data_IF_822309904592
#
_entry.id   IF_822309904592
#
_cell.length_a   1.000
_cell.length_b   1.000
_cell.length_c   1.000
_cell.angle_alpha   90.00
_cell.angle_beta   90.00
_cell.angle_gamma   90.00
#
_symmetry.space_group_name_H-M   'P 1'
#
loop_
_entity.id
_entity.type
_entity.pdbx_description
1 polymer ?
#
# COMPACT_ATOMS: atom_id res chain seq x y z
N UNK A 1 -34.31 8.82 6.93
CA UNK A 1 -34.50 8.65 8.19
C UNK A 1 -33.53 8.03 9.00
N UNK A 2 -32.29 8.74 9.40
CA UNK A 2 -30.92 8.35 10.05
C UNK A 2 -31.16 7.69 11.32
N UNK A 3 -31.23 6.06 11.46
CA UNK A 3 -31.05 6.24 12.86
C UNK A 3 -29.51 6.01 13.78
N UNK A 4 -28.91 6.91 14.64
CA UNK A 4 -27.68 7.35 15.06
C UNK A 4 -27.29 6.31 15.81
N UNK A 5 -26.62 5.58 15.05
CA UNK A 5 -26.34 4.15 15.20
C UNK A 5 -25.49 4.01 17.08
N UNK A 6 -25.52 3.42 17.73
CA UNK A 6 -25.47 2.87 18.79
C UNK A 6 -24.00 3.04 19.15
N UNK A 7 -22.85 2.50 18.11
CA UNK A 7 -21.77 3.02 18.07
C UNK A 7 -21.28 4.51 17.78
N UNK A 8 -21.88 5.47 17.45
CA UNK A 8 -21.41 6.98 17.97
C UNK A 8 -21.74 7.38 19.49
N UNK A 9 -22.32 6.81 19.99
CA UNK A 9 -23.03 7.05 21.27
C UNK A 9 -21.96 6.51 22.48
N UNK A 10 -21.45 5.23 22.02
CA UNK A 10 -20.41 4.63 22.81
C UNK A 10 -18.95 4.61 22.80
N UNK A 11 -18.63 5.25 21.17
CA UNK A 11 -17.17 5.44 21.20
C UNK A 11 -16.78 6.75 21.63
N UNK A 12 -17.35 7.66 22.53
CA UNK A 12 -16.58 8.95 23.54
C UNK A 12 -15.87 7.62 24.84
N UNK A 13 -16.63 6.56 25.36
CA UNK A 13 -16.63 6.41 26.46
C UNK A 13 -15.43 4.80 26.35
N UNK A 14 -15.73 4.55 25.18
CA UNK A 14 -14.25 3.75 24.66
C UNK A 14 -12.93 3.51 23.62
N UNK A 15 -12.97 5.23 23.94
CA UNK A 15 -11.72 5.72 23.84
C UNK A 15 -10.58 6.11 24.49
N UNK A 16 -9.75 5.17 24.50
CA UNK A 16 -8.47 5.75 25.17
C UNK A 16 -7.67 6.93 25.76
N UNK A 17 -8.42 7.97 24.32
CA UNK A 17 -8.20 9.19 24.98
C UNK A 17 -8.53 10.28 26.13
N UNK A 18 -9.68 9.44 26.32
CA UNK A 18 -10.54 10.11 27.64
C UNK A 18 -10.43 9.52 29.00
N UNK A 19 -9.49 9.29 29.63
CA UNK A 19 -9.26 7.76 30.82
C UNK A 19 -10.58 8.41 31.61
N UNK A 20 -11.09 9.07 31.93
CA UNK A 20 -12.10 9.23 32.87
C UNK A 20 -13.20 8.57 32.48
N UNK A 21 -13.74 9.19 30.96
CA UNK A 21 -15.27 8.30 30.69
C UNK A 21 -14.70 6.46 30.53
N UNK A 22 -13.64 6.49 29.88
CA UNK A 22 -13.06 4.90 30.01
C UNK A 22 -13.48 4.20 31.69
N UNK A 23 -12.89 5.15 32.50
CA UNK A 23 -13.01 4.19 33.82
C UNK A 23 -14.88 4.42 34.54
N UNK A 24 -15.50 5.45 34.14
CA UNK A 24 -17.01 5.32 34.05
C UNK A 24 -17.74 4.39 33.45
N UNK A 25 -17.60 4.16 32.07
CA UNK A 25 -17.86 2.93 31.39
C UNK A 25 -17.03 1.96 32.06
N UNK A 26 -16.24 1.72 32.31
CA UNK A 26 -15.40 0.35 32.88
C UNK A 26 -16.69 0.12 34.51
N UNK A 27 -16.48 0.96 34.86
CA UNK A 27 -17.10 0.99 36.10
C UNK A 27 -18.91 1.04 36.05
N UNK A 28 -19.44 1.44 35.31
CA UNK A 28 -21.05 1.42 35.03
C UNK A 28 -21.23 0.17 34.60
N UNK A 29 -20.31 -1.02 33.67
CA UNK A 29 -20.45 -2.50 33.10
C UNK A 29 -20.20 -2.89 33.84
N UNK A 30 -19.26 -3.03 35.07
CA UNK A 30 -18.83 -4.01 36.20
C UNK A 30 -20.05 -4.25 36.95
N UNK A 31 -20.69 -3.17 37.34
CA UNK A 31 -22.00 -3.03 38.10
C UNK A 31 -23.18 -3.70 37.12
N UNK A 32 -23.01 -3.51 36.32
CA UNK A 32 -24.12 -4.42 35.13
C UNK A 32 -23.98 -5.50 35.41
N UNK A 33 -22.82 -5.79 34.91
CA UNK A 33 -22.22 -7.22 35.23
C UNK A 33 -22.51 -8.09 36.29
N UNK A 34 -22.82 -7.44 37.82
CA UNK A 34 -22.51 -8.14 38.53
C UNK A 34 -24.29 -8.30 39.30
N UNK A 35 -25.01 -6.69 38.53
CA UNK A 35 -26.22 -7.35 38.55
C UNK A 35 -27.24 -8.02 37.93
N UNK A 36 -26.29 -8.30 36.91
CA UNK A 36 -27.00 -9.48 36.06
C UNK A 36 -26.76 -11.09 36.54
N UNK A 37 -25.69 -11.18 37.00
CA UNK A 37 -25.45 -12.48 37.76
C UNK A 37 -26.12 -12.93 39.15
N UNK A 38 -26.33 -11.28 39.97
CA UNK A 38 -27.32 -11.64 41.06
C UNK A 38 -28.37 -12.18 40.57
N UNK A 39 -29.39 -11.33 39.77
CA UNK A 39 -30.48 -11.73 39.07
C UNK A 39 -30.49 -13.11 38.64
N UNK A 40 -29.60 -13.13 37.70
CA UNK A 40 -29.67 -14.78 37.38
C UNK A 40 -29.45 -16.12 38.25
N UNK A 41 -28.54 -15.67 39.52
CA UNK A 41 -28.40 -16.67 40.61
C UNK A 41 -29.45 -16.56 41.44
N UNK A 42 -30.03 -15.64 41.71
CA UNK A 42 -31.51 -15.16 42.51
C UNK A 42 -32.51 -16.11 42.20
N UNK A 43 -32.63 -15.91 40.81
CA UNK A 43 -34.09 -16.64 39.88
C UNK A 43 -33.72 -18.06 39.70
N UNK A 44 -32.82 -18.58 39.28
CA UNK A 44 -32.34 -19.91 39.11
C UNK A 44 -31.60 -20.70 39.81
N UNK A 45 -31.25 -20.16 41.21
CA UNK A 45 -30.65 -20.91 42.02
C UNK A 45 -29.03 -21.14 42.01
N UNK A 46 -27.99 -20.65 42.83
CA UNK A 46 -27.10 -21.26 43.28
C UNK A 46 -26.19 -22.67 43.18
N UNK A 47 -27.04 -23.32 42.09
CA UNK A 47 -26.54 -24.59 42.17
C UNK A 47 -24.92 -24.49 41.30
N UNK A 48 -24.25 -25.69 41.62
CA UNK A 48 -23.01 -25.86 40.98
C UNK A 48 -22.99 -25.55 39.67
N UNK A 49 -24.05 -26.86 39.34
CA UNK A 49 -24.23 -27.11 37.91
C UNK A 49 -24.40 -25.94 36.80
N UNK A 50 -25.69 -25.48 37.48
CA UNK A 50 -25.77 -23.94 37.21
C UNK A 50 -24.82 -22.79 36.84
N UNK A 51 -23.66 -22.77 37.64
CA UNK A 51 -22.82 -21.81 37.80
C UNK A 51 -22.09 -22.13 36.44
N UNK A 52 -21.54 -23.91 36.50
CA UNK A 52 -20.73 -24.33 35.38
C UNK A 52 -21.54 -24.00 34.31
N UNK A 53 -22.79 -24.12 33.79
CA UNK A 53 -23.47 -23.74 32.95
C UNK A 53 -23.22 -22.33 32.20
N UNK A 54 -24.15 -21.23 32.94
CA UNK A 54 -23.50 -20.23 33.29
C UNK A 54 -22.65 -19.54 32.58
N UNK A 55 -21.37 -20.17 33.11
CA UNK A 55 -19.56 -20.08 32.43
C UNK A 55 -19.34 -20.52 31.23
N UNK A 56 -20.00 -21.59 30.59
CA UNK A 56 -19.72 -22.43 29.36
C UNK A 56 -20.61 -21.12 28.25
N UNK A 57 -22.29 -21.31 28.85
CA UNK A 57 -22.80 -20.01 27.98
C UNK A 57 -22.34 -19.01 27.37
N UNK A 58 -21.53 -18.02 28.67
CA UNK A 58 -21.18 -16.80 28.29
C UNK A 58 -19.61 -16.92 27.51
N UNK A 59 -18.92 -18.28 27.24
CA UNK A 59 -17.64 -18.45 26.82
C UNK A 59 -18.48 -18.50 25.25
N UNK A 60 -19.35 -19.09 25.21
CA UNK A 60 -19.90 -19.41 23.97
C UNK A 60 -20.61 -18.40 23.29
N UNK A 61 -21.14 -17.46 24.26
CA UNK A 61 -21.92 -15.83 23.43
C UNK A 61 -20.29 -15.13 23.15
N UNK A 62 -19.29 -14.94 23.88
CA UNK A 62 -18.27 -14.13 24.03
C UNK A 62 -17.83 -14.73 22.41
N UNK A 63 -17.52 -15.74 22.38
CA UNK A 63 -16.69 -16.89 21.18
C UNK A 63 -17.69 -16.42 19.62
N UNK A 64 -18.84 -16.35 19.83
CA UNK A 64 -20.00 -16.25 18.52
C UNK A 64 -20.03 -14.27 18.80
N UNK A 65 -19.76 -13.37 19.62
CA UNK A 65 -19.67 -12.02 19.19
C UNK A 65 -18.35 -11.85 18.51
N UNK A 66 -17.28 -12.22 18.92
CA UNK A 66 -16.14 -12.05 18.53
C UNK A 66 -16.17 -12.46 17.24
N UNK A 67 -15.90 -13.83 17.17
CA UNK A 67 -15.92 -14.33 15.49
C UNK A 67 -17.28 -13.69 14.31
N UNK A 68 -18.00 -12.98 14.96
CA UNK A 68 -19.24 -12.20 14.02
C UNK A 68 -19.23 -10.91 14.43
N UNK A 69 -18.21 -10.36 15.16
CA UNK A 69 -18.06 -8.77 14.94
C UNK A 69 -16.06 -9.04 14.05
N UNK A 70 -15.36 -9.83 14.36
CA UNK A 70 -14.75 -10.31 13.49
C UNK A 70 -14.95 -10.37 11.71
N UNK A 71 -15.96 -11.13 11.64
CA UNK A 71 -16.45 -11.20 10.41
C UNK A 71 -17.16 -10.46 9.60
N UNK A 72 -17.43 -9.21 10.87
CA UNK A 72 -18.31 -8.01 9.67
C UNK A 72 -16.68 -6.62 9.66
N UNK A 73 -16.09 -6.62 10.95
CA UNK A 73 -15.07 -5.86 10.67
C UNK A 73 -14.57 -6.34 9.22
N UNK A 74 -14.18 -7.43 9.19
CA UNK A 74 -13.66 -8.31 7.73
C UNK A 74 -14.46 -8.22 6.24
N UNK A 75 -16.16 -7.53 6.63
CA UNK A 75 -16.50 -7.61 5.46
C UNK A 75 -16.66 -5.86 5.42
N UNK A 76 -16.67 -4.67 6.42
CA UNK A 76 -16.68 -3.61 6.13
C UNK A 76 -15.40 -3.28 5.54
N UNK A 77 -14.58 -3.30 6.30
CA UNK A 77 -13.00 -3.16 5.41
C UNK A 77 -13.01 -3.99 3.98
N UNK A 78 -13.58 -4.78 3.78
CA UNK A 78 -13.71 -5.40 2.13
C UNK A 78 -14.60 -4.45 0.79
N UNK A 79 -15.47 -3.48 2.08
CA UNK A 79 -16.10 -2.72 1.06
C UNK A 79 -15.36 -1.75 1.01
N UNK A 80 -14.51 -1.31 1.90
CA UNK A 80 -13.62 -0.15 1.68
C UNK A 80 -12.20 0.24 0.22
N UNK A 81 -11.68 -0.60 0.37
CA UNK A 81 -10.53 -1.32 -0.04
C UNK A 81 -11.03 -1.34 -1.69
N UNK A 82 -12.28 -1.36 -2.01
CA UNK A 82 -12.96 -1.60 -3.58
C UNK A 82 -13.11 0.14 -3.80
N UNK A 83 -13.35 0.84 -2.72
CA UNK A 83 -14.07 2.09 -3.00
C UNK A 83 -13.03 3.48 -2.81
N UNK A 84 -11.68 3.43 -2.60
CA UNK A 84 -11.06 4.54 -1.67
C UNK A 84 -9.58 4.85 -2.27
N UNK A 85 -9.29 4.33 -3.86
CA UNK A 85 -7.61 4.88 -3.81
C UNK A 85 -8.09 4.94 -5.46
N UNK A 86 -8.77 5.93 -6.18
CA UNK A 86 -8.94 6.19 -7.53
C UNK A 86 -7.39 7.48 -7.25
N UNK A 87 -6.16 7.63 -7.05
CA UNK A 87 -5.17 8.62 -7.67
C UNK A 87 -5.84 9.67 -7.99
N UNK A 88 -6.16 10.95 -7.06
CA UNK A 88 -6.73 12.33 -7.39
C UNK A 88 -6.57 12.55 -9.08
N UNK A 89 -6.68 12.96 -10.25
CA UNK A 89 -6.37 13.71 -11.15
C UNK A 89 -5.26 14.57 -11.25
N UNK A 90 -4.99 15.32 -9.94
CA UNK A 90 -4.10 16.38 -10.19
C UNK A 90 -3.06 15.70 -9.14
N UNK A 91 -2.96 14.41 -8.66
CA UNK A 91 -1.76 13.37 -8.36
C UNK A 91 -1.67 12.44 -9.27
N UNK A 92 -2.39 12.35 -10.22
CA UNK A 92 -1.55 11.43 -11.34
C UNK A 92 -0.30 11.83 -12.02
N UNK A 93 0.29 11.24 -12.24
CA UNK A 93 1.87 10.86 -13.08
C UNK A 93 1.41 11.34 -14.71
N UNK A 94 1.67 12.50 -15.34
CA UNK A 94 1.58 12.10 -16.96
C UNK A 94 2.43 11.46 -17.54
N UNK A 95 2.33 10.84 -18.78
CA UNK A 95 2.62 10.27 -19.87
C UNK A 95 4.46 11.32 -19.86
N UNK A 96 5.47 10.39 -20.46
CA UNK A 96 6.87 10.84 -19.97
C UNK A 96 7.73 10.33 -21.02
N UNK A 97 8.64 11.30 -21.90
CA UNK A 97 9.61 10.54 -22.68
C UNK A 97 10.64 10.13 -21.95
N UNK A 98 11.25 10.04 -20.78
CA UNK A 98 12.01 8.90 -20.83
C UNK A 98 11.93 8.46 -19.16
N UNK A 99 12.05 7.40 -18.71
CA UNK A 99 11.72 6.50 -17.87
C UNK A 99 12.64 5.99 -17.39
N UNK A 100 12.96 6.02 -15.97
CA UNK A 100 13.73 5.16 -14.81
C UNK A 100 12.96 4.51 -14.39
N UNK A 101 13.01 3.29 -14.26
CA UNK A 101 12.69 2.36 -14.21
C UNK A 101 12.95 0.78 -13.54
N UNK A 102 12.87 0.88 -12.29
CA UNK A 102 13.43 -0.20 -11.26
C UNK A 102 12.56 -1.68 -11.74
N UNK A 103 13.62 -2.77 -11.92
CA UNK A 103 13.12 -3.72 -12.41
C UNK A 103 13.16 -5.21 -11.21
N UNK A 104 12.04 -5.55 -10.61
CA UNK A 104 12.26 -6.86 -9.54
C UNK A 104 12.52 -7.60 -10.09
N UNK A 105 12.02 -8.01 -9.10
CA UNK A 105 12.23 -10.02 -9.09
C UNK A 105 10.92 -10.93 -9.02
N UNK A 106 10.16 -10.02 -8.80
CA UNK A 106 8.37 -10.06 -8.20
C UNK A 106 7.89 -10.72 -10.24
N UNK A 107 7.14 -11.75 -10.24
CA UNK A 107 6.09 -12.31 -11.36
C UNK A 107 5.09 -12.23 -10.97
N UNK A 108 4.15 -12.07 -11.53
CA UNK A 108 4.63 -10.48 -12.70
C UNK A 108 4.49 -9.33 -11.25
N UNK A 109 5.18 -8.14 -12.10
CA UNK A 109 5.05 -7.01 -11.36
C UNK A 109 4.52 -5.84 -12.27
N UNK A 110 4.48 -4.90 -11.41
CA UNK A 110 4.16 -3.65 -12.07
C UNK A 110 5.01 -3.19 -13.83
N UNK A 111 6.17 -3.48 -14.03
CA UNK A 111 7.00 -2.57 -14.39
C UNK A 111 5.86 -2.63 -16.42
N UNK A 112 5.32 -3.40 -16.66
CA UNK A 112 4.85 -3.79 -18.24
C UNK A 112 3.70 -2.28 -18.18
N UNK A 113 2.87 -2.23 -17.01
CA UNK A 113 1.39 -1.50 -17.30
C UNK A 113 2.11 -0.23 -16.48
N UNK A 114 3.22 0.21 -15.80
CA UNK A 114 3.80 1.36 -16.23
C UNK A 114 4.14 1.81 -17.47
N UNK A 115 5.01 1.37 -18.20
CA UNK A 115 5.99 1.27 -19.42
C UNK A 115 4.45 1.88 -20.48
N UNK A 116 3.20 0.61 -20.85
CA UNK A 116 2.12 0.96 -20.94
C UNK A 116 1.60 2.24 -20.99
N UNK A 117 1.60 2.86 -19.57
CA UNK A 117 0.99 4.29 -19.09
C UNK A 117 1.93 5.08 -20.04
N UNK A 118 3.22 5.59 -19.69
CA UNK A 118 4.16 6.16 -20.76
C UNK A 118 4.00 6.29 -22.01
N UNK A 119 3.86 4.72 -23.00
CA UNK A 119 3.25 5.03 -24.02
C UNK A 119 2.40 5.40 -24.73
N UNK A 120 1.56 5.79 -23.70
CA UNK A 120 0.36 6.92 -24.41
C UNK A 120 0.93 7.70 -24.74
N UNK A 121 -0.28 7.93 -25.97
CA UNK A 121 0.29 9.02 -26.97
C UNK A 121 1.78 9.53 -27.46
N UNK A 122 2.26 7.91 -27.64
CA UNK A 122 3.53 7.64 -28.15
C UNK A 122 4.75 8.75 -27.18
N UNK A 123 4.46 8.83 -26.25
CA UNK A 123 5.51 9.80 -25.51
C UNK A 123 6.71 9.42 -24.84
N UNK A 124 6.33 7.91 -24.53
CA UNK A 124 7.75 7.02 -23.97
C UNK A 124 8.62 7.44 -25.15
N UNK A 125 9.63 7.50 -25.29
CA UNK A 125 10.89 7.42 -25.97
C UNK A 125 12.15 6.48 -25.50
N UNK A 126 12.55 6.50 -24.15
CA UNK A 126 13.60 6.29 -23.55
C UNK A 126 13.75 5.48 -22.76
N UNK A 127 13.78 4.39 -21.76
CA UNK A 127 13.38 3.58 -21.06
C UNK A 127 14.35 3.00 -20.23
N UNK A 128 15.04 3.59 -19.03
CA UNK A 128 16.51 3.17 -18.13
C UNK A 128 15.76 1.97 -17.46
N UNK A 129 16.10 0.69 -17.59
CA UNK A 129 15.79 -0.18 -16.77
C UNK A 129 17.08 -0.77 -15.70
N UNK A 130 16.53 -0.57 -14.67
CA UNK A 130 17.58 -0.86 -13.47
C UNK A 130 17.18 -2.05 -12.85
N UNK A 131 18.11 -2.56 -12.90
CA UNK A 131 17.97 -3.98 -12.53
C UNK A 131 20.21 -4.01 -12.22
N UNK A 132 19.34 -5.49 -11.03
CA UNK A 132 20.71 -6.62 -10.58
C UNK A 132 20.90 -7.55 -11.59
N UNK A 133 22.46 -7.99 -11.48
CA UNK A 133 23.09 -8.97 -12.62
C UNK A 133 22.05 -10.59 -12.55
N UNK A 134 21.21 -10.83 -11.64
CA UNK A 134 20.24 -11.64 -11.12
C UNK A 134 19.12 -11.43 -12.33
N UNK A 135 18.80 -10.02 -11.79
CA UNK A 135 17.46 -9.43 -12.53
C UNK A 135 17.43 -9.65 -14.30
N UNK A 136 18.57 -9.25 -14.45
CA UNK A 136 19.20 -9.38 -16.10
C UNK A 136 19.06 -10.32 -16.54
N UNK A 137 19.10 -11.56 -16.15
CA UNK A 137 19.34 -12.99 -16.54
C UNK A 137 17.91 -13.50 -16.82
N UNK A 138 16.99 -12.86 -16.09
CA UNK A 138 15.50 -13.35 -15.85
C UNK A 138 15.13 -12.83 -17.40
N UNK A 139 14.42 -14.20 -17.80
CA UNK A 139 13.34 -13.91 -19.03
C UNK A 139 12.49 -12.54 -18.83
N UNK A 140 11.94 -12.39 -17.75
CA UNK A 140 11.35 -11.04 -17.40
C UNK A 140 11.83 -9.95 -18.22
N UNK A 141 13.01 -9.60 -17.64
CA UNK A 141 13.89 -8.57 -18.07
C UNK A 141 14.46 -8.82 -19.67
N UNK A 142 14.22 -9.48 -20.45
CA UNK A 142 14.79 -9.65 -21.85
C UNK A 142 13.06 -9.49 -22.26
N UNK A 143 11.99 -9.98 -22.03
CA UNK A 143 10.34 -9.14 -22.35
C UNK A 143 10.75 -7.99 -22.51
N UNK A 144 10.56 -7.40 -21.05
CA UNK A 144 10.50 -5.87 -21.21
C UNK A 144 11.15 -5.27 -21.91
N UNK A 145 12.45 -5.88 -22.08
CA UNK A 145 13.42 -4.90 -23.16
C UNK A 145 12.83 -5.01 -24.67
N UNK A 146 12.35 -6.43 -25.26
CA UNK A 146 11.77 -6.58 -26.17
C UNK A 146 10.77 -5.86 -26.78
N UNK A 147 9.90 -5.86 -25.52
CA UNK A 147 8.66 -5.28 -25.71
C UNK A 147 8.85 -3.72 -26.15
N UNK A 148 9.71 -2.84 -25.62
CA UNK A 148 10.17 -1.88 -25.37
C UNK A 148 10.36 -1.21 -26.97
N UNK A 149 11.71 -2.24 -27.53
CA UNK A 149 11.84 -1.82 -28.89
C UNK A 149 11.13 -2.09 -30.01
N UNK A 150 9.86 -2.96 -29.58
CA UNK A 150 8.92 -3.10 -30.40
C UNK A 150 7.58 -1.50 -30.80
N UNK A 151 7.56 -1.34 -29.61
CA UNK A 151 6.97 0.33 -29.50
C UNK A 151 8.04 1.59 -29.79
N UNK A 152 9.26 1.27 -30.45
CA UNK A 152 9.89 2.38 -30.70
C UNK A 152 10.56 3.11 -29.42
N UNK A 153 10.36 2.39 -28.47
CA UNK A 153 11.32 2.80 -27.48
C UNK A 153 12.88 2.33 -27.25
N UNK A 154 13.36 2.98 -26.79
CA UNK A 154 15.25 3.08 -26.49
C UNK A 154 15.35 2.06 -25.41
N UNK A 155 15.12 1.06 -24.78
CA UNK A 155 15.56 0.69 -23.50
C UNK A 155 17.42 0.99 -23.31
N UNK A 156 17.47 1.22 -22.46
CA UNK A 156 18.70 2.02 -21.26
C UNK A 156 19.32 0.67 -20.24
N UNK A 157 19.79 -0.52 -20.16
CA UNK A 157 19.79 -1.50 -19.53
C UNK A 157 20.82 -0.83 -18.26
N UNK A 158 20.50 -0.61 -17.21
CA UNK A 158 21.58 -0.23 -16.33
C UNK A 158 21.59 -1.04 -14.93
N UNK A 159 22.82 -1.51 -14.68
CA UNK A 159 22.58 -2.73 -13.82
C UNK A 159 23.47 -1.85 -12.21
N UNK A 160 22.66 -2.21 -11.60
CA UNK A 160 22.87 -2.28 -9.97
C UNK A 160 23.96 -3.28 -9.08
N UNK A 161 24.93 -3.19 -9.17
CA UNK A 161 25.75 -4.14 -8.12
C UNK A 161 25.71 -5.28 -7.24
N UNK A 162 25.28 -4.02 -6.67
CA UNK A 162 24.58 -4.30 -5.29
C UNK A 162 23.45 -3.72 -5.15
N UNK A 163 22.07 -4.26 -5.09
CA UNK A 163 20.67 -3.82 -4.76
C UNK A 163 20.30 -3.72 -2.97
N UNK A 164 21.74 -3.66 -2.41
CA UNK A 164 21.14 -3.52 -1.32
C UNK A 164 22.27 -2.23 -0.49
N UNK A 165 22.76 -1.67 -1.38
CA UNK A 165 24.07 -0.71 -1.28
C UNK A 165 23.29 0.96 -1.77
N UNK A 166 22.68 1.62 -0.92
CA UNK A 166 21.65 2.55 -1.33
C UNK A 166 22.63 3.88 -1.85
N UNK A 167 23.94 4.31 -1.63
CA UNK A 167 24.78 4.57 -2.10
C UNK A 167 25.23 4.71 -2.79
N UNK A 168 25.78 3.25 -3.71
CA UNK A 168 25.93 2.89 -5.26
C UNK A 168 24.30 3.19 -6.00
N UNK A 169 23.49 2.74 -5.65
CA UNK A 169 22.08 3.05 -6.12
C UNK A 169 22.03 4.64 -6.51
N UNK A 170 22.23 5.51 -5.41
CA UNK A 170 21.71 6.82 -5.30
C UNK A 170 23.33 7.42 -6.74
N UNK A 171 24.24 7.16 -6.56
CA UNK A 171 25.22 7.31 -7.69
C UNK A 171 25.44 6.90 -8.76
N UNK A 172 24.63 5.46 -9.14
CA UNK A 172 24.17 5.42 -10.18
C UNK A 172 23.13 5.56 -10.82
N UNK A 173 22.35 6.03 -9.96
CA UNK A 173 21.00 6.66 -10.44
C UNK A 173 21.26 8.36 -10.99
N UNK A 174 22.02 8.82 -10.47
CA UNK A 174 22.59 10.24 -10.21
C UNK A 174 23.51 10.46 -12.00
N UNK A 175 23.89 9.63 -12.05
CA UNK A 175 24.47 9.48 -13.47
C UNK A 175 23.96 9.19 -14.56
N UNK A 176 22.75 8.31 -14.37
CA UNK A 176 21.61 8.23 -15.30
C UNK A 176 20.69 9.13 -15.56
N UNK A 177 20.55 9.91 -14.57
CA UNK A 177 19.48 11.01 -14.81
C UNK A 177 20.31 11.85 -15.63
N UNK A 178 21.62 12.06 -15.14
CA UNK A 178 22.51 13.09 -15.65
C UNK A 178 23.06 13.38 -16.98
N UNK A 179 22.72 12.06 -17.58
CA UNK A 179 23.17 11.08 -18.82
C UNK A 179 21.99 11.40 -19.55
N UNK A 180 20.54 11.59 -18.92
CA UNK A 180 19.66 11.55 -19.94
C UNK A 180 19.05 13.01 -19.82
N UNK A 181 19.31 14.16 -18.95
CA UNK A 181 19.23 15.37 -18.87
C UNK A 181 19.79 16.01 -20.04
N UNK A 182 21.31 15.36 -20.69
CA UNK A 182 21.92 15.93 -21.62
C UNK A 182 21.09 15.41 -23.01
N UNK A 183 20.30 14.33 -22.91
CA UNK A 183 19.31 14.22 -24.14
C UNK A 183 17.67 14.94 -24.02
N UNK A 184 17.90 15.52 -24.79
CA UNK A 184 16.23 16.84 -25.34
C UNK A 184 15.10 15.42 -25.92
N UNK A 185 15.53 14.35 -26.61
CA UNK A 185 14.51 13.39 -26.83
C UNK A 185 13.91 12.25 -25.58
N UNK A 186 14.77 12.35 -24.32
CA UNK A 186 14.67 11.86 -23.18
C UNK A 186 13.79 13.08 -22.31
N UNK A 187 12.85 13.93 -22.70
CA UNK A 187 12.28 15.14 -21.55
C UNK A 187 11.26 15.20 -22.04
N UNK A 188 10.31 15.52 -21.35
CA UNK A 188 10.37 14.91 -19.63
C UNK A 188 10.79 14.02 -19.12
N UNK A 189 12.09 13.85 -18.06
CA UNK A 189 12.18 12.47 -17.54
C UNK A 189 11.34 12.35 -16.19
N UNK A 190 11.02 10.89 -16.06
CA UNK A 190 10.67 10.70 -14.43
C UNK A 190 11.41 9.39 -14.03
N UNK A 191 10.90 9.12 -12.74
CA UNK A 191 11.89 7.80 -12.29
C UNK A 191 10.69 7.27 -11.10
N UNK A 192 9.98 5.82 -11.15
CA UNK A 192 9.70 5.01 -11.02
C UNK A 192 10.29 4.12 -9.79
N UNK A 193 9.46 4.27 -8.67
CA UNK A 193 9.72 3.90 -7.45
C UNK A 193 9.32 2.87 -6.88
N UNK A 194 8.08 2.07 -7.69
CA UNK A 194 7.05 0.48 -7.45
C UNK A 194 7.77 -0.66 -7.20
N UNK A 195 8.73 -0.76 -8.22
CA UNK A 195 10.14 -2.30 -8.20
C UNK A 195 11.02 -1.96 -7.64
N UNK A 196 11.61 -3.38 -7.73
CA UNK A 196 13.03 -3.41 -6.81
C UNK A 196 12.70 -3.24 -4.96
N UNK A 197 13.77 -3.40 -4.58
CA UNK A 197 13.96 -3.51 -3.08
C UNK A 197 13.86 -1.68 -2.57
N UNK A 198 13.64 -1.91 -1.23
CA UNK A 198 13.30 -0.68 -0.49
C UNK A 198 14.40 0.35 -0.68
N UNK A 199 15.44 -0.23 -0.68
CA UNK A 199 16.71 0.42 -0.51
C UNK A 199 17.00 0.71 -1.81
N UNK A 200 16.48 0.32 -3.03
CA UNK A 200 16.68 0.92 -4.48
C UNK A 200 15.45 2.20 -4.31
N UNK A 201 13.97 2.07 -3.86
CA UNK A 201 13.56 3.18 -3.68
C UNK A 201 14.39 4.45 -2.84
N UNK A 202 14.56 4.13 -1.60
CA UNK A 202 15.29 5.33 -1.16
C UNK A 202 16.79 5.49 -2.21
N UNK A 203 17.27 5.21 -2.54
CA UNK A 203 18.79 5.15 -3.68
C UNK A 203 18.53 6.46 -4.98
N UNK A 204 16.63 6.24 -5.37
CA UNK A 204 16.59 6.52 -6.38
C UNK A 204 15.55 7.89 -5.94
N UNK A 205 15.18 7.70 -5.36
CA UNK A 205 14.36 8.85 -4.59
C UNK A 205 15.51 10.17 -4.03
N UNK A 206 16.69 9.65 -3.71
CA UNK A 206 17.84 10.59 -3.01
C UNK A 206 18.28 11.32 -4.40
N UNK A 207 18.66 10.36 -5.05
CA UNK A 207 18.69 11.06 -6.76
C UNK A 207 17.71 12.28 -7.28
N UNK A 208 16.99 11.71 -7.31
CA UNK A 208 15.41 12.46 -7.81
C UNK A 208 15.79 13.77 -7.31
N UNK A 209 15.71 13.79 -5.51
CA UNK A 209 15.55 15.18 -5.05
C UNK A 209 16.72 15.97 -5.48
N UNK A 210 17.68 15.38 -5.78
CA UNK A 210 19.34 16.05 -5.50
C UNK A 210 19.23 16.83 -7.47
N UNK A 211 18.51 16.27 -8.51
CA UNK A 211 18.47 16.56 -9.74
C UNK A 211 17.57 17.18 -9.72
N UNK A 212 16.79 17.08 -8.81
CA UNK A 212 14.86 18.37 -9.25
C UNK A 212 14.19 17.15 -10.63
N UNK A 213 14.36 15.61 -10.13
CA UNK A 213 13.31 14.70 -11.26
C UNK A 213 12.29 14.42 -10.66
N UNK A 214 11.45 14.20 -11.60
CA UNK A 214 9.96 13.68 -11.24
C UNK A 214 10.07 12.87 -10.28
N UNK A 215 9.55 12.06 -9.37
CA UNK A 215 9.12 10.61 -8.74
C UNK A 215 7.71 10.45 -8.79
N UNK A 216 8.05 8.84 -9.35
CA UNK A 216 5.93 8.09 -9.37
C UNK A 216 6.20 7.06 -8.78
N UNK A 217 4.54 6.68 -7.92
CA UNK A 217 4.81 5.48 -7.26
C UNK A 217 3.14 4.51 -8.29
N UNK A 218 3.22 3.72 -8.47
CA UNK A 218 2.20 2.84 -9.18
C UNK A 218 1.35 2.21 -8.01
N UNK A 219 0.14 3.19 -8.19
CA UNK A 219 -0.30 2.37 -6.77
C UNK A 219 -1.19 1.38 -7.29
N UNK A 220 -1.37 0.08 -7.22
CA UNK A 220 -2.12 -0.85 -7.16
C UNK A 220 -3.10 -1.60 -6.39
N UNK A 221 -4.27 -1.45 -6.42
CA UNK A 221 -5.50 -1.93 -5.32
C UNK A 221 -4.56 -3.51 -5.15
N UNK A 222 -4.63 -3.09 -3.51
CA UNK A 222 -4.24 -4.84 -3.00
C UNK A 222 -5.44 -5.37 -2.66
N UNK A 223 -5.60 -7.23 -3.03
CA UNK A 223 -6.10 -8.30 -2.58
C UNK A 223 -6.38 -8.47 -1.10
N UNK A 224 -6.99 -9.11 -0.32
CA UNK A 224 -7.54 -9.89 0.72
C UNK A 224 -6.23 -10.57 1.66
N UNK A 225 -5.32 -10.50 0.85
CA UNK A 225 -3.97 -10.95 0.82
C UNK A 225 -2.18 -10.26 1.54
N UNK A 226 -3.01 -8.50 0.97
CA UNK A 226 -1.95 -7.50 0.75
C UNK A 226 -1.28 -7.92 -0.82
N UNK A 227 -1.41 -8.70 -1.68
CA UNK A 227 -0.66 -8.69 -2.80
C UNK A 227 -1.63 -7.71 -3.68
N UNK A 228 -0.72 -6.94 -4.42
CA UNK A 228 -1.34 -6.19 -5.67
C UNK A 228 -2.07 -6.81 -6.65
N UNK A 229 -3.48 -6.20 -7.17
CA UNK A 229 -4.03 -6.61 -8.41
C UNK A 229 -3.85 -5.64 -9.31
N UNK A 230 -3.25 -6.08 -10.30
CA UNK A 230 -3.55 -5.51 -11.38
C UNK A 230 -4.68 -5.74 -11.95
N UNK A 231 -5.35 -4.32 -12.06
CA UNK A 231 -6.66 -3.74 -12.41
C UNK A 231 -6.90 -2.36 -12.93
N UNK A 232 -7.80 -2.20 -14.27
CA UNK A 232 -7.81 -1.25 -14.49
C UNK A 232 -8.11 0.41 -13.95
N UNK A 233 -8.20 -0.06 -12.50
CA UNK A 233 -8.49 0.97 -11.53
C UNK A 233 -6.82 1.54 -11.26
N UNK A 234 -5.38 0.73 -11.33
CA UNK A 234 -4.09 1.07 -11.06
C UNK A 234 -3.66 2.52 -12.17
N UNK A 235 -3.06 2.89 -11.50
CA UNK A 235 -2.62 4.41 -11.73
C UNK A 235 -1.48 4.94 -11.19
N UNK A 236 -0.55 5.45 -11.83
CA UNK A 236 0.39 5.94 -11.20
C UNK A 236 0.17 7.23 -10.26
N UNK A 237 0.76 7.73 -9.34
CA UNK A 237 0.64 8.65 -8.50
C UNK A 237 2.07 9.42 -8.54
N UNK A 238 2.12 10.67 -8.67
CA UNK A 238 3.52 11.71 -8.77
C UNK A 238 3.70 11.92 -7.33
N UNK A 239 5.04 11.78 -7.20
CA UNK A 239 5.38 12.59 -5.74
C UNK A 239 6.28 13.06 -6.21
N UNK A 240 5.84 14.35 -5.42
CA UNK A 240 6.34 15.54 -4.88
C UNK A 240 7.51 15.66 -3.95
N UNK A 241 8.59 15.41 -4.51
CA UNK A 241 9.82 15.70 -3.61
C UNK A 241 10.16 17.02 -3.43
N UNK A 242 10.77 17.71 -2.17
CA UNK A 242 10.98 18.73 -2.28
C UNK A 242 12.09 18.85 -1.23
N UNK A 243 13.35 19.54 -2.13
CA UNK A 243 14.22 20.39 -0.93
C UNK A 243 13.15 21.55 -0.13
N UNK A 244 12.93 21.35 1.44
CA UNK A 244 12.56 22.60 1.95
C UNK A 244 14.10 24.04 1.83
N UNK A 245 13.87 24.84 1.75
CA UNK A 245 15.07 25.54 1.81
C UNK A 245 15.96 25.61 3.49
#
# INVERSE_FOLDING_TARGET
>A
MNSPSLTKLFRPFLETRAPLLFLIGSIALGILSSAVYELLTTTFGATPQFLIGLVISAMLIFTFVAFSFQRLLRAYEQRQVVTHNPVAPDQQAEPHAGLILPVGMSNPGAELDIIVWHLRDTTLRHCWLLASPQVMELEKFGNLRQYLLEHNVIPHPVKIDDAMGADQIYTTVMATIKNAQNDNEALPLIADITGGTKVMTVGIVLACLDTHTTVQYWQAPRDRTGNPRMTDASRPMKIMVHRTP
#
